data_IF_565729109596
#
_entry.id   IF_565729109596
#
_cell.length_a   1.000
_cell.length_b   1.000
_cell.length_c   1.000
_cell.angle_alpha   90.00
_cell.angle_beta   90.00
_cell.angle_gamma   90.00
#
_symmetry.space_group_name_H-M   'P 1'
#
loop_
_entity.id
_entity.type
_entity.pdbx_description
1 polymer ?
#
# COMPACT_ATOMS: atom_id res chain seq x y z
N UNK A 1 -8.08 -31.21 22.46
CA UNK A 1 -8.19 -30.04 21.49
C UNK A 1 -6.82 -29.45 21.20
N UNK A 2 -5.62 -28.70 21.56
CA UNK A 2 -4.99 -28.12 21.58
C UNK A 2 -3.38 -29.64 20.80
N UNK A 3 -3.29 -30.74 21.68
CA UNK A 3 -2.69 -31.95 21.11
C UNK A 3 -3.31 -32.50 20.17
N UNK A 4 -4.66 -32.00 19.89
CA UNK A 4 -5.33 -32.96 18.43
C UNK A 4 -4.65 -31.88 17.11
N UNK A 5 -4.89 -30.48 17.45
CA UNK A 5 -4.66 -29.72 16.67
C UNK A 5 -3.00 -29.74 16.30
N UNK A 6 -2.17 -30.20 16.64
CA UNK A 6 -0.51 -29.89 16.86
C UNK A 6 -0.30 -32.01 16.27
N UNK A 7 -1.11 -32.65 16.53
CA UNK A 7 -0.84 -34.30 15.34
C UNK A 7 -1.62 -33.48 14.61
N UNK A 8 -2.79 -33.11 13.95
CA UNK A 8 -2.75 -32.44 12.44
C UNK A 8 -1.92 -31.66 11.86
N UNK A 9 -1.46 -30.78 12.71
CA UNK A 9 -0.33 -30.15 11.83
C UNK A 9 0.88 -30.92 11.71
N UNK A 10 1.60 -31.76 12.37
CA UNK A 10 2.47 -32.24 11.96
C UNK A 10 2.33 -33.47 11.10
N UNK A 11 1.55 -33.64 10.80
CA UNK A 11 0.62 -34.82 9.74
C UNK A 11 0.75 -33.99 8.45
N UNK A 12 0.24 -32.93 8.40
CA UNK A 12 0.34 -31.94 7.16
C UNK A 12 1.20 -31.97 6.64
N UNK A 13 3.03 -31.47 7.54
CA UNK A 13 3.84 -31.39 7.14
C UNK A 13 4.53 -32.59 5.93
N UNK A 14 3.91 -33.85 6.28
CA UNK A 14 3.86 -35.13 5.13
C UNK A 14 3.32 -34.56 3.43
N UNK A 15 2.58 -33.75 3.76
CA UNK A 15 2.36 -33.49 1.98
C UNK A 15 2.01 -31.89 2.03
N UNK A 16 2.63 -31.16 2.72
CA UNK A 16 3.09 -29.75 2.58
C UNK A 16 3.53 -28.92 0.95
N UNK A 17 4.27 -29.56 0.66
CA UNK A 17 4.98 -29.37 -1.00
C UNK A 17 3.94 -29.63 -1.45
N UNK A 18 2.99 -30.90 -1.71
CA UNK A 18 1.91 -30.94 -2.40
C UNK A 18 0.25 -30.49 -2.53
N UNK A 19 -0.11 -29.71 -1.22
CA UNK A 19 -1.35 -29.65 -0.35
C UNK A 19 -1.81 -28.11 0.47
N UNK A 20 0.01 -27.97 0.39
CA UNK A 20 0.23 -26.58 1.13
C UNK A 20 -0.03 -25.13 0.23
N UNK A 21 -0.60 -24.16 0.79
CA UNK A 21 -1.03 -22.77 0.27
C UNK A 21 0.28 -22.27 -0.13
N UNK A 22 0.97 -21.69 -1.04
CA UNK A 22 2.33 -21.53 -1.51
C UNK A 22 2.09 -19.62 -0.65
N UNK A 23 2.68 -19.00 -0.59
CA UNK A 23 2.60 -17.92 -0.12
C UNK A 23 4.23 -17.10 -0.52
N UNK A 24 4.03 -16.34 -1.30
CA UNK A 24 5.40 -15.53 -1.99
C UNK A 24 5.43 -14.39 -1.52
N UNK A 25 6.29 -13.65 -1.43
CA UNK A 25 6.68 -12.02 -1.52
C UNK A 25 6.51 -11.49 -0.26
N UNK A 26 6.51 -12.33 1.19
CA UNK A 26 6.22 -11.94 2.40
C UNK A 26 7.60 -11.26 2.62
N UNK A 27 7.33 -10.31 3.90
CA UNK A 27 8.31 -9.47 4.19
C UNK A 27 8.20 -10.28 5.59
N UNK A 28 9.57 -10.34 6.25
CA UNK A 28 9.43 -10.68 7.82
C UNK A 28 8.66 -9.60 8.76
N UNK A 29 8.26 -8.81 8.25
CA UNK A 29 7.63 -7.27 9.46
C UNK A 29 6.39 -7.78 8.79
N UNK A 30 5.89 -9.02 7.73
CA UNK A 30 4.01 -8.88 7.15
C UNK A 30 3.74 -10.41 7.75
N UNK A 31 4.53 -11.03 8.46
CA UNK A 31 3.94 -12.04 9.12
C UNK A 31 4.24 -12.25 10.63
N UNK A 32 3.88 -13.17 11.52
CA UNK A 32 3.67 -13.13 12.83
C UNK A 32 5.23 -13.71 13.29
N UNK A 33 5.68 -12.59 14.21
CA UNK A 33 6.98 -12.47 14.30
C UNK A 33 7.77 -14.03 14.91
N UNK A 34 6.80 -14.76 15.26
CA UNK A 34 7.57 -16.19 15.72
C UNK A 34 7.37 -16.95 14.40
N UNK A 35 6.69 -16.85 12.86
CA UNK A 35 6.61 -17.16 11.77
C UNK A 35 7.75 -16.88 11.66
N UNK A 36 8.00 -15.73 11.48
CA UNK A 36 8.79 -14.30 10.84
C UNK A 36 10.53 -14.69 11.55
N UNK A 37 11.05 -14.87 12.25
CA UNK A 37 12.11 -15.33 12.92
C UNK A 37 12.63 -17.20 12.73
N UNK A 38 11.39 -17.48 12.91
CA UNK A 38 11.99 -18.99 11.64
C UNK A 38 11.95 -18.93 10.30
N UNK A 39 11.24 -18.23 9.61
CA UNK A 39 11.39 -18.15 8.34
C UNK A 39 12.66 -17.41 7.37
N UNK A 40 13.18 -16.62 8.49
CA UNK A 40 14.22 -15.69 8.25
C UNK A 40 15.35 -15.76 8.75
N UNK A 41 15.39 -16.92 9.58
CA UNK A 41 16.69 -17.55 10.45
C UNK A 41 17.56 -17.72 9.03
N UNK A 42 19.16 -17.11 9.33
CA UNK A 42 20.06 -17.30 8.13
C UNK A 42 20.60 -18.65 7.64
N UNK A 43 20.11 -19.90 8.81
CA UNK A 43 20.46 -20.82 8.63
C UNK A 43 19.49 -21.62 7.60
N UNK A 44 18.37 -20.99 7.04
CA UNK A 44 16.99 -21.55 7.09
C UNK A 44 17.78 -22.06 5.44
N UNK A 45 17.54 -23.41 4.94
CA UNK A 45 17.78 -23.73 3.42
C UNK A 45 15.82 -24.35 2.79
N UNK A 46 16.21 -24.18 1.46
CA UNK A 46 14.78 -25.06 0.88
C UNK A 46 14.94 -26.16 1.26
N UNK A 47 13.48 -26.21 1.53
CA UNK A 47 12.66 -27.52 2.13
C UNK A 47 12.44 -27.88 3.64
N UNK A 48 13.69 -27.32 4.25
CA UNK A 48 13.04 -27.12 5.82
C UNK A 48 11.45 -26.69 6.35
N UNK A 49 11.48 -27.92 7.02
CA UNK A 49 9.78 -27.44 7.50
C UNK A 49 9.76 -27.72 9.09
N UNK A 50 8.61 -26.84 9.70
CA UNK A 50 8.27 -26.96 11.36
C UNK A 50 6.88 -26.60 11.13
N UNK A 51 6.74 -27.22 12.78
CA UNK A 51 4.91 -27.03 13.50
C UNK A 51 5.88 -25.69 14.28
N UNK A 52 5.00 -24.04 14.19
CA UNK A 52 5.40 -23.53 14.89
C UNK A 52 3.82 -23.45 15.80
N UNK A 53 3.34 -23.30 17.23
CA UNK A 53 2.48 -23.11 18.10
C UNK A 53 2.63 -21.32 17.99
N UNK A 54 0.83 -20.87 17.86
CA UNK A 54 0.46 -20.20 18.38
C UNK A 54 -0.32 -20.07 19.26
N UNK A 55 -0.01 -19.53 20.56
CA UNK A 55 -0.12 -20.11 21.90
C UNK A 55 -1.13 -19.04 22.07
N UNK A 56 -1.44 -17.79 21.11
CA UNK A 56 -2.21 -16.47 20.99
C UNK A 56 -4.02 -17.02 20.77
N UNK A 57 -3.73 -17.43 19.80
CA UNK A 57 -4.45 -17.21 18.84
C UNK A 57 -5.21 -19.56 18.95
N UNK A 58 -4.50 -20.02 20.02
CA UNK A 58 -4.71 -21.35 19.84
C UNK A 58 -4.91 -22.26 18.77
N UNK A 59 -3.35 -22.28 17.63
CA UNK A 59 -3.42 -22.84 16.46
C UNK A 59 -2.25 -23.09 16.66
N UNK A 60 -1.77 -23.57 15.37
CA UNK A 60 -0.54 -24.75 15.09
C UNK A 60 -0.28 -23.87 13.43
N UNK A 61 0.81 -23.87 13.41
CA UNK A 61 1.02 -23.45 11.32
C UNK A 61 2.39 -24.88 11.16
N UNK A 62 2.05 -25.54 10.31
CA UNK A 62 2.70 -26.13 10.03
C UNK A 62 3.52 -25.40 8.62
N UNK A 63 4.87 -25.34 8.51
CA UNK A 63 5.35 -24.69 7.25
C UNK A 63 6.63 -25.32 6.94
N UNK A 64 6.67 -25.00 5.53
CA UNK A 64 7.45 -25.00 4.76
C UNK A 64 8.52 -23.92 4.23
N UNK A 65 10.00 -24.05 4.06
CA UNK A 65 10.50 -22.91 3.58
C UNK A 65 11.14 -22.97 1.61
N UNK A 66 10.12 -22.25 1.50
CA UNK A 66 10.76 -22.55 -0.51
C UNK A 66 11.85 -21.59 -0.82
N UNK A 67 12.28 -20.40 0.12
CA UNK A 67 13.62 -19.85 -0.16
C UNK A 67 13.05 -18.57 -0.20
N UNK A 68 14.55 -17.48 -0.28
CA UNK A 68 14.76 -16.44 0.12
C UNK A 68 14.78 -15.49 -1.21
N UNK A 69 14.44 -14.39 -1.53
CA UNK A 69 14.61 -13.86 -3.24
C UNK A 69 14.65 -12.43 -2.60
N UNK A 70 15.49 -11.70 -3.58
CA UNK A 70 15.56 -9.96 -3.41
C UNK A 70 14.03 -9.86 -4.54
N UNK A 71 13.46 -8.53 -4.53
CA UNK A 71 12.17 -8.36 -4.80
C UNK A 71 13.11 -7.59 -5.86
N UNK A 72 13.38 -7.98 -7.20
CA UNK A 72 13.82 -7.63 -8.44
C UNK A 72 12.83 -6.90 -9.96
N UNK A 73 11.30 -7.06 -8.69
CA UNK A 73 10.83 -5.87 -9.75
C UNK A 73 11.31 -4.01 -9.67
N UNK A 74 11.66 -3.63 -10.73
CA UNK A 74 11.59 -2.67 -11.28
C UNK A 74 10.85 -1.70 -10.64
N UNK A 75 10.95 -0.55 -10.01
CA UNK A 75 9.97 0.63 -10.09
C UNK A 75 9.87 1.25 -11.71
N UNK A 76 8.96 2.38 -11.61
CA UNK A 76 8.59 3.14 -12.79
C UNK A 76 8.60 4.58 -11.94
N UNK A 77 9.30 5.53 -13.62
CA UNK A 77 9.33 7.25 -13.42
C UNK A 77 8.56 7.24 -14.39
N UNK A 78 7.49 8.08 -14.41
CA UNK A 78 6.49 8.37 -15.12
C UNK A 78 6.39 10.11 -14.90
N UNK A 79 5.38 10.58 -15.58
CA UNK A 79 4.64 11.96 -15.48
C UNK A 79 2.83 12.09 -15.95
N UNK A 80 2.65 12.69 -15.02
CA UNK A 80 0.79 12.69 -15.00
C UNK A 80 0.50 13.64 -15.24
N UNK A 81 -0.43 13.25 -16.34
CA UNK A 81 -1.75 14.63 -16.49
C UNK A 81 -3.19 13.79 -15.97
N UNK A 82 -3.56 14.52 -14.96
CA UNK A 82 -4.95 14.03 -14.76
C UNK A 82 -6.10 15.15 -14.95
N UNK A 83 -7.12 14.96 -15.66
CA UNK A 83 -7.82 15.52 -15.46
C UNK A 83 -9.21 15.13 -15.73
N UNK A 84 -10.46 15.73 -15.33
CA UNK A 84 -11.83 15.69 -15.20
C UNK A 84 -12.71 16.50 -15.73
N UNK A 85 -12.27 17.23 -16.11
CA UNK A 85 -13.10 18.21 -17.34
C UNK A 85 -12.19 18.20 -19.42
N UNK A 86 -11.00 17.78 -18.98
CA UNK A 86 -10.47 17.16 -20.72
C UNK A 86 -10.22 15.80 -20.91
N UNK A 87 -10.44 15.48 -22.04
CA UNK A 87 -10.09 13.99 -22.62
C UNK A 87 -8.77 13.65 -22.88
N UNK A 88 -8.64 12.40 -21.90
CA UNK A 88 -7.00 12.17 -22.70
C UNK A 88 -6.77 12.16 -23.88
N UNK A 89 -7.09 11.86 -24.99
CA UNK A 89 -6.65 11.71 -26.26
C UNK A 89 -6.33 12.81 -26.67
N UNK A 90 -7.48 14.28 -26.45
CA UNK A 90 -7.23 15.32 -26.98
C UNK A 90 -6.10 16.01 -26.16
N UNK A 91 -5.24 15.91 -25.10
CA UNK A 91 -4.32 16.69 -24.81
C UNK A 91 -3.44 15.72 -25.04
N UNK A 92 -3.17 14.25 -25.62
CA UNK A 92 -1.90 13.45 -26.44
C UNK A 92 -2.10 14.39 -27.84
N UNK A 93 -2.83 14.49 -28.04
CA UNK A 93 -3.03 14.91 -29.99
C UNK A 93 -2.45 16.51 -30.18
N UNK A 94 -2.64 17.35 -28.75
CA UNK A 94 -1.54 18.66 -28.79
C UNK A 94 -0.55 18.31 -28.11
N UNK A 95 -0.06 17.01 -27.10
CA UNK A 95 1.34 16.65 -27.31
C UNK A 95 1.92 16.68 -28.28
N UNK A 96 1.72 15.73 -29.37
CA UNK A 96 1.83 15.63 -30.78
C UNK A 96 2.34 16.69 -31.62
N UNK A 97 0.97 17.44 -31.29
CA UNK A 97 0.96 19.08 -32.33
C UNK A 97 2.45 19.87 -31.88
N UNK A 98 2.78 19.61 -30.40
CA UNK A 98 3.69 20.37 -30.08
C UNK A 98 5.19 19.63 -30.01
N UNK A 99 5.03 18.73 -30.55
CA UNK A 99 6.63 17.86 -31.06
C UNK A 99 7.22 17.03 -30.45
N UNK A 100 6.20 16.09 -29.51
CA UNK A 100 6.49 14.88 -28.51
C UNK A 100 7.09 15.02 -27.81
N UNK A 101 7.63 16.04 -27.31
CA UNK A 101 9.07 15.76 -26.42
C UNK A 101 8.70 16.20 -24.80
N UNK A 102 9.75 15.30 -23.75
CA UNK A 102 9.47 15.87 -22.52
C UNK A 102 8.82 17.50 -21.70
N UNK A 103 9.45 18.05 -22.45
CA UNK A 103 9.21 19.39 -22.18
C UNK A 103 7.64 20.08 -22.78
N UNK A 104 7.65 19.48 -23.74
CA UNK A 104 6.15 19.64 -24.23
C UNK A 104 4.61 19.20 -23.18
N UNK A 105 5.50 17.91 -22.49
CA UNK A 105 4.19 17.25 -21.52
C UNK A 105 4.31 17.75 -20.07
N UNK A 106 5.34 17.98 -19.95
CA UNK A 106 5.72 19.16 -18.71
C UNK A 106 4.55 20.57 -19.28
N UNK A 107 4.62 21.28 -19.87
CA UNK A 107 3.77 22.46 -20.41
C UNK A 107 2.35 22.31 -20.23
N UNK A 108 2.17 20.83 -20.75
CA UNK A 108 0.60 20.57 -20.67
C UNK A 108 0.22 19.65 -19.06
N UNK A 109 1.34 19.04 -18.73
CA UNK A 109 0.83 19.43 -17.21
C UNK A 109 0.19 20.73 -16.55
N UNK A 110 1.04 21.59 -16.60
CA UNK A 110 1.10 23.29 -15.99
C UNK A 110 -0.83 23.36 -16.30
N UNK A 111 -0.61 23.13 -18.07
CA UNK A 111 -1.87 23.47 -18.35
C UNK A 111 -3.27 22.87 -18.01
N UNK A 112 -2.91 21.30 -17.62
CA UNK A 112 -4.09 20.39 -17.85
C UNK A 112 -4.82 19.67 -16.89
N UNK A 113 -3.47 19.85 -15.97
CA UNK A 113 -3.25 18.50 -14.99
C UNK A 113 -3.96 19.41 -13.58
N UNK A 114 -4.71 18.51 -12.75
CA UNK A 114 -5.95 18.48 -11.32
C UNK A 114 -4.87 18.00 -10.72
N UNK A 115 -4.06 17.19 -10.73
CA UNK A 115 -3.15 16.86 -9.58
C UNK A 115 -2.37 17.59 -8.98
N UNK A 116 -2.78 17.94 -7.98
CA UNK A 116 -1.34 19.19 -6.91
C UNK A 116 -0.64 18.48 -6.27
N UNK A 117 -0.56 17.48 -6.57
CA UNK A 117 0.60 16.50 -6.09
C UNK A 117 1.86 16.28 -6.82
N UNK A 118 1.97 16.16 -7.75
CA UNK A 118 3.01 16.18 -8.75
C UNK A 118 2.82 17.54 -10.04
N UNK A 119 2.15 18.35 -9.82
CA UNK A 119 2.74 19.25 -10.97
C UNK A 119 3.46 20.29 -10.53
N UNK A 120 4.07 20.45 -9.44
CA UNK A 120 5.28 21.48 -8.82
C UNK A 120 6.52 20.66 -9.68
N UNK A 121 6.26 19.21 -10.36
CA UNK A 121 7.72 18.74 -10.53
C UNK A 121 7.46 18.13 -12.13
N UNK A 122 6.58 19.14 -12.91
CA UNK A 122 6.15 18.70 -13.95
C UNK A 122 5.25 17.27 -14.29
N UNK A 123 4.32 16.82 -13.13
CA UNK A 123 3.62 15.34 -13.27
C UNK A 123 4.54 14.67 -12.83
N UNK A 124 6.07 14.54 -12.20
CA UNK A 124 6.85 13.41 -11.72
C UNK A 124 6.27 12.35 -10.71
N UNK A 125 6.24 11.88 -11.01
CA UNK A 125 5.94 10.28 -9.97
C UNK A 125 7.79 9.27 -10.31
N UNK A 126 8.17 9.14 -9.03
CA UNK A 126 9.32 8.61 -8.77
C UNK A 126 9.12 7.62 -8.25
N UNK A 127 9.59 6.17 -8.41
CA UNK A 127 9.96 5.13 -8.37
C UNK A 127 8.66 4.02 -7.88
N UNK A 128 7.47 4.34 -8.93
CA UNK A 128 6.20 3.75 -8.18
C UNK A 128 6.09 2.01 -8.32
N UNK A 129 5.71 1.86 -7.49
CA UNK A 129 5.42 0.14 -7.00
C UNK A 129 4.47 -0.11 -8.21
N UNK A 130 4.14 -1.38 -8.67
CA UNK A 130 3.12 -1.73 -9.21
C UNK A 130 2.19 -2.22 -8.12
N UNK A 131 2.35 -2.20 -6.94
CA UNK A 131 1.62 -3.04 -5.85
C UNK A 131 0.54 -1.41 -5.16
N UNK A 132 1.40 -0.27 -5.50
CA UNK A 132 0.77 1.29 -4.79
C UNK A 132 -0.29 1.48 -6.47
N UNK A 133 -0.49 1.03 -6.96
CA UNK A 133 -1.17 1.73 -8.38
C UNK A 133 -2.42 0.52 -8.30
N UNK A 134 -3.71 1.42 -9.31
CA UNK A 134 -4.83 0.71 -9.79
C UNK A 134 -4.33 -0.13 -10.90
N UNK A 135 -4.84 -1.01 -11.41
CA UNK A 135 -4.72 -2.40 -12.24
C UNK A 135 -4.37 -1.43 -13.45
N UNK A 136 -5.48 -0.84 -14.02
CA UNK A 136 -5.37 -0.06 -15.56
C UNK A 136 -3.98 0.38 -15.71
N UNK A 137 -3.83 1.86 -14.50
CA UNK A 137 -2.36 2.07 -15.03
C UNK A 137 -1.21 1.51 -14.46
N UNK A 138 -1.36 0.12 -13.77
CA UNK A 138 -0.26 -0.56 -13.27
C UNK A 138 0.02 -2.00 -14.66
N UNK A 139 -0.88 -1.79 -15.38
CA UNK A 139 -0.57 -2.77 -16.42
C UNK A 139 -0.72 -1.96 -17.52
N UNK A 140 -0.25 -0.65 -17.68
CA UNK A 140 0.25 0.10 -19.14
C UNK A 140 1.34 0.57 -18.52
N UNK A 141 1.81 0.74 -17.12
CA UNK A 141 2.81 1.18 -17.00
C UNK A 141 4.40 0.40 -16.13
N UNK A 142 3.87 -1.00 -16.12
CA UNK A 142 4.55 -2.00 -16.15
C UNK A 142 4.79 -3.16 -17.38
N UNK A 143 4.16 -2.64 -18.82
CA UNK A 143 4.04 -3.64 -19.96
C UNK A 143 5.46 -3.79 -20.49
N UNK A 144 6.56 -2.93 -20.11
CA UNK A 144 7.99 -2.68 -20.91
C UNK A 144 8.07 -1.74 -21.70
N UNK A 145 8.07 -0.28 -21.43
CA UNK A 145 7.83 0.79 -22.09
C UNK A 145 9.11 1.47 -22.03
N UNK A 146 9.80 2.30 -23.37
CA UNK A 146 10.69 2.83 -23.50
C UNK A 146 10.40 4.46 -22.87
N UNK A 147 11.39 5.11 -22.14
CA UNK A 147 11.48 6.82 -22.24
C UNK A 147 10.84 6.93 -23.72
N UNK A 148 9.90 8.37 -23.02
CA UNK A 148 9.13 9.04 -24.39
C UNK A 148 8.07 7.97 -24.81
N UNK A 149 7.38 6.80 -24.40
CA UNK A 149 6.55 6.08 -24.90
C UNK A 149 5.00 7.13 -23.81
N UNK A 150 4.15 7.05 -24.48
CA UNK A 150 2.51 8.13 -23.98
C UNK A 150 1.34 6.97 -24.02
N UNK A 151 0.28 7.34 -23.24
CA UNK A 151 -0.76 6.70 -23.23
C UNK A 151 -1.76 7.58 -22.77
N UNK A 152 -2.92 8.03 -23.34
CA UNK A 152 -4.08 8.45 -22.59
C UNK A 152 -5.34 7.02 -21.56
N UNK A 153 -5.59 7.17 -20.58
CA UNK A 153 -6.49 6.01 -20.11
C UNK A 153 -7.74 6.68 -19.31
N UNK A 154 -8.28 6.27 -19.31
CA UNK A 154 -9.72 7.09 -18.18
C UNK A 154 -10.02 5.33 -17.21
N UNK A 155 -9.62 6.30 -15.96
CA UNK A 155 -10.00 5.21 -14.43
C UNK A 155 -10.56 6.12 -13.50
N UNK A 156 -11.68 5.37 -12.79
CA UNK A 156 -12.25 6.04 -12.16
C UNK A 156 -12.76 7.47 -12.66
N UNK A 157 -13.52 7.87 -13.96
CA UNK A 157 -14.32 8.83 -14.32
C UNK A 157 -13.12 10.09 -14.54
N UNK A 158 -11.62 9.91 -14.20
CA UNK A 158 -10.76 10.90 -14.36
C UNK A 158 -10.16 10.20 -15.93
N UNK A 159 -9.72 11.02 -16.62
CA UNK A 159 -8.69 10.79 -17.58
C UNK A 159 -7.64 11.35 -17.15
N UNK A 160 -6.58 10.13 -17.47
CA UNK A 160 -5.05 10.22 -17.22
C UNK A 160 -4.08 10.20 -18.43
N UNK A 161 -3.44 11.19 -18.81
CA UNK A 161 -2.03 11.06 -19.77
C UNK A 161 -0.90 10.66 -18.99
N UNK A 162 -0.45 9.46 -19.83
CA UNK A 162 0.96 9.19 -18.80
C UNK A 162 2.14 9.00 -19.99
N UNK A 163 2.85 9.56 -19.55
CA UNK A 163 4.61 9.68 -20.07
C UNK A 163 5.16 9.01 -19.19
N UNK A 164 5.58 7.96 -20.18
CA UNK A 164 6.71 6.90 -19.65
C UNK A 164 8.91 7.71 -19.26
N UNK A 165 9.17 7.84 -18.60
CA UNK A 165 10.06 8.27 -18.02
C UNK A 165 11.20 7.49 -18.46
N UNK A 166 11.21 6.38 -17.39
CA UNK A 166 11.71 5.33 -17.79
C UNK A 166 11.61 4.51 -16.15
N UNK A 167 12.81 3.15 -16.38
CA UNK A 167 12.66 1.96 -15.15
C UNK A 167 13.31 2.92 -13.93
N UNK A 168 12.73 2.44 -12.97
CA UNK A 168 13.18 3.30 -11.69
C UNK A 168 14.35 2.10 -10.79
N UNK A 169 14.62 2.11 -9.92
CA UNK A 169 15.16 1.52 -8.57
C UNK A 169 14.92 0.00 -8.45
N UNK A 170 15.21 -1.07 -8.37
CA UNK A 170 14.29 -2.14 -7.66
C UNK A 170 13.52 -1.92 -6.43
N UNK A 171 12.40 -2.53 -6.62
CA UNK A 171 11.61 -2.46 -4.98
C UNK A 171 12.68 -2.88 -3.83
N UNK A 172 13.27 -3.44 -3.81
CA UNK A 172 13.96 -3.98 -2.37
C UNK A 172 14.98 -2.96 -2.35
N UNK A 173 15.64 -1.95 -3.56
CA UNK A 173 16.48 -0.51 -3.02
C UNK A 173 16.03 0.17 -2.31
N UNK A 174 14.61 0.83 -3.15
CA UNK A 174 13.79 1.49 -2.59
C UNK A 174 13.26 1.29 -1.18
N UNK A 175 13.00 0.60 -1.20
CA UNK A 175 12.07 -0.49 0.40
C UNK A 175 13.31 0.42 1.75
N UNK A 176 15.06 -0.39 1.39
CA UNK A 176 16.47 -0.33 2.10
C UNK A 176 16.01 1.15 2.25
N UNK A 177 16.20 2.04 1.01
CA UNK A 177 16.88 3.37 1.47
C UNK A 177 15.59 4.35 2.06
N UNK A 178 14.02 3.85 1.80
CA UNK A 178 12.71 4.58 3.01
C UNK A 178 13.48 4.15 4.33
N UNK A 179 13.42 3.23 4.51
CA UNK A 179 14.00 2.63 6.09
C UNK A 179 14.91 3.50 6.48
N UNK A 180 15.86 3.19 5.95
CA UNK A 180 17.49 4.09 6.16
C UNK A 180 17.22 5.51 6.62
N UNK A 181 16.12 6.12 5.99
CA UNK A 181 16.01 7.48 5.64
C UNK A 181 15.19 8.09 6.90
N UNK A 182 14.82 6.77 7.57
CA UNK A 182 13.77 7.18 8.46
C UNK A 182 14.16 6.74 9.94
N UNK A 183 14.70 5.84 9.60
CA UNK A 183 15.99 5.90 11.25
C UNK A 183 16.57 6.45 11.09
N UNK A 184 17.25 7.55 10.40
CA UNK A 184 18.59 8.23 10.04
C UNK A 184 17.85 9.60 10.53
N UNK A 185 16.76 9.88 10.12
CA UNK A 185 15.62 10.82 10.50
C UNK A 185 15.16 10.70 11.86
N UNK A 186 14.56 9.67 12.30
CA UNK A 186 14.56 9.31 13.56
C UNK A 186 15.59 9.38 14.88
N UNK A 187 16.77 9.16 14.11
CA UNK A 187 17.84 9.21 15.48
C UNK A 187 18.13 11.07 15.34
N UNK A 188 18.09 11.76 14.57
CA UNK A 188 18.48 13.16 14.22
C UNK A 188 17.65 13.90 14.75
N UNK A 189 16.09 13.56 14.99
CA UNK A 189 15.01 14.46 15.51
C UNK A 189 15.27 13.89 17.16
N UNK A 190 15.70 12.66 17.63
CA UNK A 190 15.95 12.08 18.69
C UNK A 190 17.31 12.91 19.48
N UNK A 191 18.17 13.11 18.76
CA UNK A 191 19.34 13.64 19.36
C UNK A 191 19.16 15.36 19.11
N UNK A 192 18.10 16.04 18.34
CA UNK A 192 18.10 17.45 18.32
C UNK A 192 17.58 17.47 19.56
N UNK A 193 16.15 16.97 19.69
CA UNK A 193 15.30 17.10 21.13
C UNK A 193 16.03 16.90 22.24
N UNK A 194 17.21 15.93 22.44
CA UNK A 194 17.68 16.10 23.53
C UNK A 194 18.60 16.77 24.33
N UNK A 195 18.52 18.11 22.90
CA UNK A 195 19.46 19.44 23.26
C UNK A 195 18.61 20.22 23.80
N UNK A 196 17.37 20.17 23.64
CA UNK A 196 16.60 21.12 24.30
C UNK A 196 15.57 21.12 25.94
N UNK A 197 15.91 21.46 26.45
CA UNK A 197 14.95 22.17 27.47
C UNK A 197 13.59 22.54 27.39
N UNK A 198 12.34 22.27 27.18
CA UNK A 198 10.85 22.47 27.44
C UNK A 198 10.85 23.11 28.73
N UNK A 199 10.98 24.25 28.23
CA UNK A 199 10.45 25.03 29.93
C UNK A 199 9.17 25.67 30.04
N UNK A 200 8.50 25.49 30.46
CA UNK A 200 6.84 25.42 30.94
C UNK A 200 6.80 26.17 32.42
N UNK A 201 6.68 27.49 32.37
CA UNK A 201 7.04 28.30 34.07
C UNK A 201 5.45 28.67 34.43
N UNK A 202 4.52 28.29 33.74
CA UNK A 202 2.97 28.68 33.93
C UNK A 202 2.23 27.14 33.65
N UNK A 203 3.16 26.29 33.58
CA UNK A 203 2.86 24.69 33.69
C UNK A 203 1.16 24.26 32.79
N UNK A 204 1.54 25.59 31.69
CA UNK A 204 0.35 25.34 30.37
C UNK A 204 0.50 23.82 29.53
N UNK A 205 1.44 23.19 28.91
CA UNK A 205 2.31 21.73 29.22
C UNK A 205 1.70 20.92 29.77
N UNK A 206 1.50 20.91 30.81
CA UNK A 206 0.82 20.16 31.74
C UNK A 206 -0.60 19.32 31.10
N UNK A 207 -1.51 20.70 30.47
CA UNK A 207 -2.62 19.96 30.17
C UNK A 207 -2.18 19.44 28.77
N UNK A 208 -1.59 19.55 27.75
CA UNK A 208 -1.33 19.02 26.78
C UNK A 208 -0.77 17.03 27.04
N UNK A 209 0.15 16.95 28.30
CA UNK A 209 0.58 15.65 28.56
C UNK A 209 -0.26 14.80 29.08
N UNK A 210 -1.35 15.30 30.18
CA UNK A 210 -2.68 15.03 30.22
C UNK A 210 -3.85 14.21 28.86
N UNK A 211 -3.63 14.87 28.60
CA UNK A 211 -4.40 15.13 26.91
C UNK A 211 -3.96 13.59 26.11
N UNK A 212 -2.10 13.66 25.84
CA UNK A 212 -1.73 12.67 25.19
C UNK A 212 -2.08 11.43 25.95
N UNK A 213 -2.14 11.39 27.38
CA UNK A 213 -1.97 10.28 27.97
C UNK A 213 -3.19 9.52 27.69
N UNK A 214 -4.24 10.35 28.07
CA UNK A 214 -5.60 9.97 27.93
C UNK A 214 -5.88 9.22 26.50
N UNK A 215 -5.38 10.08 25.64
CA UNK A 215 -5.96 9.51 24.12
C UNK A 215 -4.81 8.43 23.72
N UNK A 216 -3.89 8.12 24.75
CA UNK A 216 -2.61 6.72 24.39
C UNK A 216 -3.49 5.67 25.30
N UNK A 217 -4.47 5.76 25.99
CA UNK A 217 -5.13 4.88 26.87
C UNK A 217 -6.75 4.52 25.78
N UNK A 218 -7.16 5.76 25.50
CA UNK A 218 -8.33 5.15 24.68
C UNK A 218 -8.07 4.94 23.06
N UNK A 219 -7.14 4.45 22.45
CA UNK A 219 -6.90 3.77 21.47
C UNK A 219 -7.34 2.47 21.37
N UNK A 220 -9.09 2.06 20.80
CA UNK A 220 -9.47 0.72 20.95
C UNK A 220 -8.34 -0.11 20.36
N UNK A 221 -8.18 -1.08 20.78
CA UNK A 221 -7.40 -2.07 19.83
C UNK A 221 -8.46 -2.28 18.70
N UNK A 222 -8.01 -1.87 17.73
CA UNK A 222 -8.87 -2.41 16.09
C UNK A 222 -9.28 -4.05 16.19
N UNK A 223 -9.86 -4.14 17.08
CA UNK A 223 -10.76 -5.58 16.56
C UNK A 223 -11.46 -5.42 15.37
N UNK A 224 -10.57 -5.63 14.41
CA UNK A 224 -11.29 -6.38 12.95
C UNK A 224 -12.12 -7.43 13.41
N UNK A 225 -13.43 -6.99 13.20
CA UNK A 225 -14.62 -7.82 13.55
C UNK A 225 -15.37 -8.51 12.58
N UNK A 226 -15.86 -9.54 11.67
CA UNK A 226 -16.64 -9.82 11.20
C UNK A 226 -17.68 -9.36 10.68
N UNK A 227 -17.87 -10.33 9.14
CA UNK A 227 -18.68 -10.63 8.24
C UNK A 227 -20.41 -10.95 9.17
N UNK A 228 -20.63 -10.33 9.29
CA UNK A 228 -22.25 -10.63 9.62
C UNK A 228 -23.13 -10.63 8.33
N UNK A 229 -23.07 -12.15 7.73
CA UNK A 229 -23.93 -12.24 6.31
C UNK A 229 -25.51 -12.24 7.75
N UNK A 230 -26.25 -11.36 6.88
CA UNK A 230 -27.59 -11.57 7.18
C UNK A 230 -28.51 -12.85 6.73
N UNK A 231 -29.21 -13.49 7.59
CA UNK A 231 -29.84 -14.35 7.70
C UNK A 231 -30.94 -13.95 6.64
N UNK A 232 -31.76 -14.29 5.84
CA UNK A 232 -32.61 -14.20 4.94
C UNK A 232 -33.74 -14.80 5.49
N UNK A 233 -34.74 -14.58 6.40
CA UNK A 233 -35.74 -14.10 6.59
C UNK A 233 -37.13 -14.01 5.39
N UNK A 234 -37.49 -15.29 4.73
CA UNK A 234 -38.52 -14.94 4.02
C UNK A 234 -39.81 -14.29 5.20
N UNK A 235 -40.57 -12.64 4.26
CA UNK A 235 -41.65 -12.67 4.18
C UNK A 235 -41.95 -11.34 3.43
N UNK A 236 -42.72 -11.16 2.67
CA UNK A 236 -43.07 -10.15 1.89
C UNK A 236 -44.06 -9.30 2.36
N UNK A 237 -44.08 -7.70 2.59
CA UNK A 237 -45.17 -6.74 2.13
C UNK A 237 -44.36 -5.93 1.21
N UNK A 238 -44.51 -5.25 0.31
CA UNK A 238 -44.49 -3.83 -0.38
C UNK A 238 -45.58 -3.18 0.45
N UNK A 239 -45.00 -1.96 0.77
CA UNK A 239 -45.74 -0.29 0.89
C UNK A 239 -44.94 0.75 0.45
N UNK A 240 -45.18 0.90 -1.01
CA UNK A 240 -44.97 2.58 -1.22
C UNK A 240 -45.75 3.29 -0.19
N UNK A 241 -44.99 4.36 0.33
CA UNK A 241 -45.80 5.73 0.45
C UNK A 241 -45.07 6.72 0.01
N UNK A 242 -45.43 7.42 -1.44
CA UNK A 242 -45.09 8.79 -1.32
C UNK A 242 -45.49 9.76 -0.74
N UNK A 243 -45.04 10.79 -0.29
CA UNK A 243 -45.75 12.15 -0.20
C UNK A 243 -44.59 13.41 -0.50
N UNK A 244 -44.68 14.04 -1.50
CA UNK A 244 -45.43 15.23 -2.12
C UNK A 244 -45.39 16.26 -1.30
N UNK A 245 -44.27 16.95 -0.85
CA UNK A 245 -44.54 18.67 -1.53
C UNK A 245 -45.46 19.63 -0.65
N UNK A 246 -44.94 20.55 -0.32
CA UNK A 246 -45.37 22.17 -0.04
C UNK A 246 -43.80 23.21 0.12
N UNK A 247 -44.72 24.33 -0.98
CA UNK A 247 -43.50 25.28 -1.03
C UNK A 247 -44.39 25.95 -0.33
N UNK A 248 -43.31 27.38 -0.24
CA UNK A 248 -44.31 28.76 0.39
C UNK A 248 -43.75 28.82 1.48
N UNK A 249 -42.71 30.47 1.81
CA UNK A 249 -42.61 31.47 1.42
C UNK A 249 -41.19 32.04 1.28
#
# INVERSE_FOLDING_TARGET
AMAEAKTKADAALETIGTDGEAYTGKLKSSVLTRLGDWLFDADRTEGDTTVIEDTDNHKYYALQFDGRYLADTTTANIRVIMSTTVAGEDILKEYEEAGATEDAFIALVDKYSEDTYSNNDGGLYKELKSSSLDSNLSEWIFAGHKAGDTTALTDNGSNYVLYYVGDGRPEWQVKISETLTTEAMTTYLTELKSGYEVSDPKGHLAYLKKQAAADSETTPATTEDSETTPATDADGETTSVSTEESAEE
#
